data_IF_320006732576
#
_entry.id   IF_320006732576
#
_cell.length_a   1.000
_cell.length_b   1.000
_cell.length_c   1.000
_cell.angle_alpha   90.00
_cell.angle_beta   90.00
_cell.angle_gamma   90.00
#
_symmetry.space_group_name_H-M   'P 1'
#
loop_
_entity.id
_entity.type
_entity.pdbx_description
1 polymer ?
#
# COMPACT_ATOMS: atom_id res chain seq x y z
N UNK A 1 8.45 11.15 15.40
CA UNK A 1 8.25 11.57 13.90
C UNK A 1 6.67 11.43 13.53
N UNK A 2 5.62 12.77 13.09
CA UNK A 2 4.50 12.49 12.86
C UNK A 2 4.26 13.00 11.45
N UNK A 3 3.67 11.85 10.65
CA UNK A 3 3.40 12.30 9.42
C UNK A 3 2.30 13.09 9.53
N UNK A 4 2.10 14.47 9.24
CA UNK A 4 0.81 15.57 9.48
C UNK A 4 0.27 15.91 8.17
N UNK A 5 0.91 15.64 6.88
CA UNK A 5 0.08 16.40 5.63
C UNK A 5 0.48 15.44 4.23
N UNK A 6 -0.06 14.43 3.60
CA UNK A 6 -0.03 13.54 2.76
C UNK A 6 -0.31 14.24 1.26
N UNK A 7 -0.42 15.53 0.88
CA UNK A 7 -1.51 16.13 0.03
C UNK A 7 -0.83 18.03 -0.20
N UNK A 8 0.04 18.21 -0.51
CA UNK A 8 0.24 19.57 -0.80
C UNK A 8 1.29 19.40 -1.93
N UNK A 9 0.50 20.09 -3.18
CA UNK A 9 0.79 20.20 -4.74
C UNK A 9 1.48 21.40 -4.30
N UNK A 10 2.79 21.46 -4.59
CA UNK A 10 3.70 22.55 -4.87
C UNK A 10 3.96 22.40 -5.74
N UNK A 11 4.42 24.25 -6.81
CA UNK A 11 4.70 24.06 -8.21
C UNK A 11 6.23 24.78 -8.09
N UNK A 12 7.41 24.55 -8.41
CA UNK A 12 8.80 24.60 -9.00
C UNK A 12 8.82 24.88 -10.47
N UNK A 13 8.92 26.14 -11.14
CA UNK A 13 9.37 26.40 -13.04
C UNK A 13 7.92 25.54 -13.54
N UNK A 14 6.59 25.49 -13.10
CA UNK A 14 5.84 25.30 -13.42
C UNK A 14 5.34 24.06 -13.69
N UNK A 15 6.08 22.55 -12.60
CA UNK A 15 6.58 21.77 -12.74
C UNK A 15 5.56 21.43 -11.39
N UNK A 16 4.34 20.45 -11.21
CA UNK A 16 3.58 20.22 -10.11
C UNK A 16 4.23 18.98 -9.67
N UNK A 17 4.11 18.35 -8.12
CA UNK A 17 4.98 17.60 -7.99
C UNK A 17 4.45 17.39 -6.30
N UNK A 18 3.85 16.04 -6.02
CA UNK A 18 3.45 15.86 -4.38
C UNK A 18 4.46 16.32 -3.72
N UNK A 19 4.00 16.57 -2.56
CA UNK A 19 5.29 16.48 -1.14
C UNK A 19 5.04 16.09 -0.18
N UNK A 20 5.75 15.75 0.71
CA UNK A 20 5.44 14.95 1.91
C UNK A 20 6.40 15.79 2.59
N UNK A 21 5.48 16.49 3.69
CA UNK A 21 5.98 17.25 5.37
C UNK A 21 6.04 16.41 5.97
N UNK A 22 7.58 16.22 6.53
CA UNK A 22 7.91 15.58 8.28
C UNK A 22 8.11 16.65 8.79
N UNK A 23 7.76 16.31 10.34
CA UNK A 23 8.11 17.08 10.98
C UNK A 23 8.31 15.99 12.49
N UNK A 24 9.73 16.80 12.89
CA UNK A 24 11.00 16.35 13.73
C UNK A 24 11.62 17.38 14.38
N UNK A 25 11.18 16.98 15.99
CA UNK A 25 11.70 17.95 17.04
C UNK A 25 11.52 19.67 16.81
N UNK A 26 10.26 19.42 16.11
CA UNK A 26 9.61 21.09 15.81
C UNK A 26 10.16 21.77 14.67
N UNK A 27 10.74 20.76 13.84
CA UNK A 27 11.14 21.26 12.68
C UNK A 27 10.49 20.67 11.48
N UNK A 28 10.14 21.40 10.52
CA UNK A 28 8.91 20.84 9.25
C UNK A 28 10.05 21.01 7.85
N UNK A 29 9.97 19.33 7.55
CA UNK A 29 10.86 18.80 6.45
C UNK A 29 9.69 18.40 5.48
N UNK A 30 10.44 19.62 3.96
CA UNK A 30 9.44 19.11 2.97
C UNK A 30 10.23 18.45 2.31
N UNK A 31 9.69 17.13 1.45
CA UNK A 31 10.56 15.98 0.60
C UNK A 31 9.46 15.61 -0.91
N UNK A 32 10.08 16.20 -1.75
CA UNK A 32 9.96 15.87 -2.90
C UNK A 32 9.30 14.33 -2.81
N UNK A 33 8.05 13.80 -3.22
CA UNK A 33 7.59 12.71 -2.75
C UNK A 33 8.16 11.92 -4.07
N UNK A 34 9.33 11.13 -4.35
CA UNK A 34 9.71 10.71 -5.34
C UNK A 34 9.42 8.82 -5.92
N UNK A 35 8.72 8.78 -4.47
CA UNK A 35 7.90 7.29 -4.53
C UNK A 35 6.62 7.30 -4.27
N UNK A 36 6.17 7.35 -5.31
CA UNK A 36 4.51 7.04 -4.85
C UNK A 36 3.94 5.78 -5.88
N UNK A 37 5.04 4.82 -5.95
CA UNK A 37 3.85 3.71 -6.52
C UNK A 37 4.85 2.26 -6.13
N UNK A 38 5.16 2.07 -5.14
CA UNK A 38 5.46 1.08 -4.40
C UNK A 38 4.21 -0.33 -5.08
N UNK A 39 4.16 -0.81 -6.38
CA UNK A 39 3.40 -2.18 -6.50
C UNK A 39 3.95 -3.48 -5.81
N UNK A 40 3.29 -3.50 -5.37
CA UNK A 40 3.75 -5.11 -4.23
C UNK A 40 2.93 -5.75 -5.02
N UNK A 41 3.46 -6.88 -5.59
CA UNK A 41 2.52 -8.15 -6.35
C UNK A 41 3.17 -9.19 -5.33
N UNK A 42 2.23 -10.03 -4.50
CA UNK A 42 2.82 -10.93 -3.91
C UNK A 42 2.06 -12.26 -4.66
N UNK A 43 2.70 -13.19 -4.56
CA UNK A 43 2.19 -14.59 -5.05
C UNK A 43 2.68 -15.73 -4.42
N UNK A 44 1.72 -16.55 -3.60
CA UNK A 44 1.59 -17.79 -2.60
C UNK A 44 1.15 -18.85 -3.00
N UNK A 45 0.54 -18.79 -4.87
CA UNK A 45 -0.15 -19.93 -4.86
C UNK A 45 0.73 -21.42 -5.28
N UNK A 46 -0.23 -22.50 -5.31
CA UNK A 46 0.30 -23.59 -5.16
C UNK A 46 1.16 -24.13 -4.13
N UNK A 47 0.26 -23.64 -2.78
CA UNK A 47 0.88 -24.16 -1.42
C UNK A 47 -0.46 -24.99 -0.63
N UNK A 48 0.16 -25.27 0.49
CA UNK A 48 -1.15 -25.88 1.04
C UNK A 48 -1.88 -25.26 2.44
N UNK A 49 -1.91 -23.85 1.82
CA UNK A 49 -2.13 -23.11 3.31
C UNK A 49 -3.52 -23.32 3.54
N UNK A 50 -3.84 -23.55 4.08
CA UNK A 50 -5.20 -23.71 5.13
C UNK A 50 -5.62 -22.99 6.02
N UNK A 51 -7.12 -22.56 6.26
CA UNK A 51 -7.42 -21.83 6.95
C UNK A 51 -7.93 -20.35 6.75
N UNK A 52 -8.05 -19.03 7.21
CA UNK A 52 -8.85 -18.30 6.63
C UNK A 52 -7.85 -17.31 6.73
N UNK A 53 -7.93 -16.32 5.12
CA UNK A 53 -7.01 -15.17 5.07
C UNK A 53 -7.10 -14.21 5.96
N UNK A 54 -6.79 -13.96 6.54
CA UNK A 54 -6.01 -13.07 7.90
C UNK A 54 -6.40 -11.22 7.68
N UNK A 55 -7.57 -10.41 7.72
CA UNK A 55 -7.66 -8.95 7.55
C UNK A 55 -6.08 -8.51 7.59
N UNK A 56 -5.65 -8.43 8.01
CA UNK A 56 -4.41 -7.72 8.16
C UNK A 56 -3.62 -7.63 6.90
N UNK A 57 -3.87 -8.40 6.04
CA UNK A 57 -3.05 -8.75 4.68
C UNK A 57 -3.56 -7.35 3.61
N UNK A 58 -4.79 -7.06 3.84
CA UNK A 58 -4.84 -5.68 3.41
C UNK A 58 -4.48 -4.31 3.73
N UNK A 59 -3.58 -4.60 5.14
CA UNK A 59 -2.66 -3.02 5.57
C UNK A 59 -1.41 -3.08 4.67
N UNK A 60 -1.23 -3.95 3.59
CA UNK A 60 0.43 -3.94 2.79
C UNK A 60 -0.11 -2.51 2.08
N UNK A 61 0.59 -1.55 2.13
CA UNK A 61 0.18 -0.31 1.55
C UNK A 61 0.63 -0.84 0.38
N UNK A 62 0.52 -0.90 -0.98
CA UNK A 62 1.22 -0.70 -2.30
C UNK A 62 0.75 -2.11 -2.73
N UNK A 63 -0.30 -2.81 -2.29
CA UNK A 63 -0.71 -3.79 -2.53
C UNK A 63 -1.09 -4.13 -3.53
N UNK A 64 -0.89 -4.46 -4.67
CA UNK A 64 -1.55 -4.41 -6.25
C UNK A 64 -2.26 -5.98 -6.48
N UNK A 65 -1.24 -6.70 -6.42
CA UNK A 65 -1.51 -7.97 -6.72
C UNK A 65 -1.84 -8.83 -5.81
N UNK A 66 -2.60 -10.25 -5.27
CA UNK A 66 -2.21 -11.16 -4.73
C UNK A 66 -2.70 -12.64 -5.03
N UNK A 67 -1.89 -13.41 -5.64
CA UNK A 67 -2.60 -14.85 -6.26
C UNK A 67 -2.19 -15.87 -4.82
N UNK A 68 -3.45 -16.25 -4.54
CA UNK A 68 -3.54 -17.29 -3.56
C UNK A 68 -3.88 -18.83 -4.10
N UNK A 69 -4.04 -18.80 -5.27
CA UNK A 69 -4.46 -19.87 -5.97
C UNK A 69 -3.97 -21.46 -5.66
N UNK A 70 -4.77 -21.87 -5.76
CA UNK A 70 -4.10 -23.57 -5.96
C UNK A 70 -3.31 -23.71 -4.41
N UNK A 71 -4.10 -23.33 -3.37
CA UNK A 71 -4.17 -23.67 -1.63
C UNK A 71 -5.46 -24.42 -1.19
N UNK A 72 -5.29 -24.65 -0.08
CA UNK A 72 -6.78 -25.22 0.85
C UNK A 72 -7.32 -24.04 1.69
N UNK A 73 -6.94 -22.39 1.59
CA UNK A 73 -7.65 -21.54 2.43
C UNK A 73 -9.25 -21.64 1.88
N UNK A 74 -10.00 -21.21 3.08
CA UNK A 74 -11.48 -21.38 3.42
C UNK A 74 -12.03 -19.63 3.67
N UNK A 75 -13.10 -19.79 3.80
CA UNK A 75 -14.11 -18.46 4.16
C UNK A 75 -13.88 -17.66 2.63
N UNK A 76 -14.42 -16.30 3.35
CA UNK A 76 -15.03 -15.48 2.20
C UNK A 76 -13.47 -14.02 2.28
N UNK A 77 -13.45 -13.57 0.77
CA UNK A 77 -12.37 -12.39 0.50
C UNK A 77 -12.65 -11.65 1.73
N UNK A 78 -11.55 -11.43 2.56
CA UNK A 78 -11.44 -10.06 3.69
C UNK A 78 -12.22 -8.67 2.78
N UNK A 79 -13.00 -8.21 3.19
CA UNK A 79 -13.13 -6.46 2.96
C UNK A 79 -12.32 -5.79 2.77
N UNK A 80 -10.92 -6.40 3.26
CA UNK A 80 -9.67 -5.37 3.16
C UNK A 80 -9.26 -5.40 2.16
N UNK A 81 -9.43 -6.65 0.98
CA UNK A 81 -9.00 -6.34 -0.36
C UNK A 81 -9.81 -5.96 -0.88
N UNK A 82 -10.70 -5.08 -1.05
CA UNK A 82 -11.55 -4.18 -2.09
C UNK A 82 -11.06 -3.49 -2.91
N UNK A 83 -9.48 -3.11 -2.16
CA UNK A 83 -8.49 -1.68 -3.62
C UNK A 83 -7.64 -3.10 -4.27
N UNK A 84 -7.17 -4.07 -4.31
CA UNK A 84 -6.66 -4.68 -5.33
C UNK A 84 -7.48 -4.93 -6.46
N UNK A 85 -6.48 -4.75 -7.40
CA UNK A 85 -6.71 -4.83 -9.26
C UNK A 85 -7.11 -6.24 -9.61
N UNK A 86 -6.06 -7.34 -9.29
CA UNK A 86 -6.06 -8.75 -9.31
C UNK A 86 -5.94 -9.52 -8.04
N UNK A 87 -7.21 -10.65 -7.92
CA UNK A 87 -6.73 -11.48 -6.92
C UNK A 87 -7.08 -12.66 -7.20
N UNK A 88 -6.47 -13.61 -7.23
CA UNK A 88 -6.69 -15.07 -8.16
C UNK A 88 -6.17 -15.94 -7.12
#
# INVERSE_FOLDING_TARGET
MKIINENITTSYLGIQYDTLTITTKGLDLQFVKVFYQVNIVIDLSNNIFEGYIPRTIGDIIGLRTLNLSHNNLKGHRPTSLHQLSVVE
#
